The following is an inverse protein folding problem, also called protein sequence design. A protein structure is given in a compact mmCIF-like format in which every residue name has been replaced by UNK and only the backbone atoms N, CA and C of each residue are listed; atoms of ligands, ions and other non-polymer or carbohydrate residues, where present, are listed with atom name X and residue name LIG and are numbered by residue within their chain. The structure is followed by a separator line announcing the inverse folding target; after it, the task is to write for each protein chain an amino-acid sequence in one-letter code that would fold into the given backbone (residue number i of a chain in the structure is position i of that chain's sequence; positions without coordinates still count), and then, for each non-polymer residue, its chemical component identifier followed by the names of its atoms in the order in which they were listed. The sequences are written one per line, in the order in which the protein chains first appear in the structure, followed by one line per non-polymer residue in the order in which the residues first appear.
data_IF_108285532313
#
_entry.id   IF_108285532313
#
_cell.length_a   1.000
_cell.length_b   1.000
_cell.length_c   1.000
_cell.angle_alpha   90.00
_cell.angle_beta   90.00
_cell.angle_gamma   90.00
#
_symmetry.space_group_name_H-M   'P 1'
#
loop_
_entity.id
_entity.type
_entity.pdbx_description
1 polymer ?
#
# COMPACT_ATOMS: atom_id res chain seq x y z
N UNK A 1 -54.83 6.54 -12.84
CA UNK A 1 -54.06 7.93 -13.26
C UNK A 1 -53.74 8.91 -12.53
N UNK A 2 -52.61 8.96 -11.60
CA UNK A 2 -51.47 9.92 -11.86
C UNK A 2 -52.07 11.20 -11.95
N UNK A 3 -51.95 12.40 -10.86
CA UNK A 3 -50.39 12.87 -10.25
C UNK A 3 -50.38 13.42 -9.28
N UNK A 4 -50.02 12.78 -8.37
CA UNK A 4 -49.23 13.75 -7.44
C UNK A 4 -48.03 12.98 -6.07
N UNK A 5 -47.51 12.49 -7.40
CA UNK A 5 -45.87 11.96 -6.93
C UNK A 5 -44.70 13.15 -7.03
N UNK A 6 -45.14 14.30 -6.47
CA UNK A 6 -44.00 15.15 -6.91
C UNK A 6 -44.08 16.24 -5.69
N UNK A 7 -43.55 16.17 -4.14
CA UNK A 7 -43.68 17.64 -4.02
C UNK A 7 -43.02 17.02 -2.31
N UNK A 8 -42.82 16.05 -2.09
CA UNK A 8 -41.74 15.76 -0.64
C UNK A 8 -40.38 15.89 -0.80
N UNK A 9 -40.02 16.93 -1.45
CA UNK A 9 -38.27 16.65 -1.36
C UNK A 9 -38.13 17.42 -0.08
N UNK A 10 -38.60 15.92 1.14
CA UNK A 10 -38.00 16.28 2.45
C UNK A 10 -36.65 16.45 2.43
N UNK A 11 -36.09 17.37 2.51
CA UNK A 11 -34.70 18.02 2.69
C UNK A 11 -34.17 16.97 3.04
N UNK A 12 -33.09 16.51 2.02
CA UNK A 12 -31.69 15.56 2.10
C UNK A 12 -30.47 16.88 3.14
N UNK A 13 -31.19 16.74 4.87
CA UNK A 13 -29.81 17.80 5.22
C UNK A 13 -28.90 17.29 5.13
N UNK A 14 -27.85 17.97 4.05
CA UNK A 14 -26.32 17.86 4.13
C UNK A 14 -26.32 18.21 5.44
N UNK A 15 -25.61 17.54 6.26
CA UNK A 15 -24.85 17.22 7.77
C UNK A 15 -23.83 17.62 6.70
N UNK A 16 -23.98 19.02 6.82
CA UNK A 16 -22.52 19.84 6.87
C UNK A 16 -22.25 19.37 7.91
N UNK A 17 -20.93 18.52 7.99
CA UNK A 17 -20.25 17.64 9.28
C UNK A 17 -18.80 18.86 9.27
N UNK A 18 -19.31 20.14 9.80
CA UNK A 18 -18.56 20.95 9.99
C UNK A 18 -17.87 20.79 11.90
N UNK A 19 -17.46 19.77 11.62
CA UNK A 19 -16.69 19.77 12.85
C UNK A 19 -15.02 19.80 12.77
N UNK A 20 -14.64 20.90 14.05
CA UNK A 20 -13.59 21.12 14.31
C UNK A 20 -12.27 19.79 13.83
N UNK A 21 -11.19 20.34 13.57
CA UNK A 21 -10.11 19.22 12.98
C UNK A 21 -9.60 18.33 14.54
N UNK A 22 -10.62 17.54 14.92
CA UNK A 22 -10.23 16.62 16.29
C UNK A 22 -9.93 15.13 15.91
N UNK A 23 -8.50 14.98 16.41
CA UNK A 23 -7.97 13.97 15.95
C UNK A 23 -8.67 12.74 16.82
N UNK A 24 -9.20 11.64 16.32
CA UNK A 24 -10.10 10.56 16.49
C UNK A 24 -8.95 9.44 16.68
N UNK A 25 -9.07 8.28 17.99
CA UNK A 25 -8.52 7.65 17.89
C UNK A 25 -9.26 6.37 17.30
N UNK A 26 -8.32 5.23 16.40
CA UNK A 26 -9.04 4.71 15.50
C UNK A 26 -8.51 3.54 16.38
N UNK A 27 -9.25 2.46 16.62
CA UNK A 27 -9.49 1.31 17.11
C UNK A 27 -9.90 -0.06 16.44
N UNK A 28 -9.78 -0.99 16.72
CA UNK A 28 -9.59 -2.56 15.52
C UNK A 28 -11.13 -2.53 15.31
N UNK A 29 -12.17 -2.36 16.78
CA UNK A 29 -13.41 -1.79 16.73
C UNK A 29 -13.96 -0.96 15.73
N UNK A 30 -13.59 0.29 15.96
CA UNK A 30 -14.35 1.49 14.54
C UNK A 30 -13.72 1.99 13.66
N UNK A 31 -12.53 0.95 13.16
CA UNK A 31 -12.08 1.11 12.03
C UNK A 31 -13.03 1.15 10.82
N UNK A 32 -13.50 -0.41 11.01
CA UNK A 32 -14.69 -0.42 9.48
C UNK A 32 -16.04 0.66 9.48
N UNK A 33 -16.20 1.16 10.60
CA UNK A 33 -17.20 2.30 10.25
C UNK A 33 -16.91 3.62 10.49
N UNK A 34 -15.05 3.99 10.89
CA UNK A 34 -14.53 5.33 10.50
C UNK A 34 -13.57 5.73 9.03
N UNK A 35 -13.06 4.33 8.92
CA UNK A 35 -12.31 4.48 8.13
C UNK A 35 -13.10 4.23 6.45
N UNK A 36 -14.42 3.84 6.57
CA UNK A 36 -15.24 3.62 5.26
C UNK A 36 -15.56 5.10 4.87
N UNK A 37 -15.67 6.43 5.63
CA UNK A 37 -16.27 7.44 5.57
C UNK A 37 -15.82 8.76 5.44
N UNK A 38 -15.32 8.75 4.04
CA UNK A 38 -14.93 10.09 3.66
C UNK A 38 -13.28 9.92 3.63
N UNK A 39 -12.42 10.94 3.41
CA UNK A 39 -10.79 10.56 3.99
C UNK A 39 -10.29 10.62 5.03
N UNK A 40 -9.42 9.79 5.27
CA UNK A 40 -8.87 10.29 6.80
C UNK A 40 -7.46 10.40 6.38
N UNK A 41 -6.65 10.58 7.63
CA UNK A 41 -5.24 10.92 7.60
C UNK A 41 -5.11 10.27 8.97
N UNK A 42 -3.87 8.84 9.05
CA UNK A 42 -4.43 7.61 10.00
C UNK A 42 -2.60 7.90 10.38
N UNK A 43 -2.49 8.26 11.46
CA UNK A 43 -0.67 7.81 12.19
C UNK A 43 -0.45 6.95 13.13
N UNK A 44 -0.08 5.75 12.67
CA UNK A 44 0.61 4.60 13.29
C UNK A 44 1.64 5.14 13.91
N UNK A 45 1.32 5.26 15.59
CA UNK A 45 2.19 5.38 16.96
C UNK A 45 2.51 4.33 17.74
N UNK A 46 3.36 4.44 18.38
CA UNK A 46 4.07 3.79 19.62
C UNK A 46 4.08 4.61 20.43
N UNK A 47 3.28 4.45 22.00
CA UNK A 47 3.66 5.64 23.46
C UNK A 47 5.16 5.42 23.80
N UNK A 48 5.66 4.39 23.41
CA UNK A 48 7.30 4.13 24.11
C UNK A 48 8.14 4.93 23.08
N UNK A 49 7.81 5.20 21.79
CA UNK A 49 8.62 5.76 20.85
C UNK A 49 9.07 6.69 20.95
N UNK A 50 10.33 7.43 21.38
CA UNK A 50 11.41 8.61 21.09
C UNK A 50 10.86 9.71 20.17
N UNK A 51 10.70 9.06 18.88
CA UNK A 51 10.62 9.64 17.36
C UNK A 51 9.19 10.30 17.30
N UNK A 52 8.39 9.38 17.63
CA UNK A 52 6.87 9.83 17.77
C UNK A 52 6.27 10.88 18.39
N UNK A 53 6.68 10.84 19.71
CA UNK A 53 6.73 11.81 20.94
C UNK A 53 7.35 13.00 20.37
N UNK A 54 8.32 13.37 19.54
CA UNK A 54 9.10 14.23 18.61
C UNK A 54 8.30 14.81 18.04
N UNK A 55 7.34 13.78 16.81
CA UNK A 55 6.74 14.16 15.61
C UNK A 55 4.94 15.15 16.24
N UNK A 56 4.62 14.52 17.28
CA UNK A 56 3.11 14.55 17.85
C UNK A 56 2.68 16.68 17.90
N UNK A 57 4.17 17.30 17.97
CA UNK A 57 3.56 18.83 17.55
C UNK A 57 3.50 18.95 16.45
N UNK A 58 4.63 18.59 15.46
CA UNK A 58 4.09 18.40 13.92
C UNK A 58 2.99 18.13 13.27
N UNK A 59 2.35 17.17 13.67
CA UNK A 59 1.71 16.26 13.44
C UNK A 59 0.23 17.62 13.91
N UNK A 60 0.10 17.73 14.94
CA UNK A 60 -1.11 18.94 15.41
C UNK A 60 -1.29 19.65 14.60
N UNK A 61 0.41 20.67 14.43
CA UNK A 61 0.39 21.99 13.41
C UNK A 61 -0.46 21.68 12.00
N UNK A 62 0.25 20.51 11.46
CA UNK A 62 -0.56 20.14 10.23
C UNK A 62 -2.09 19.87 10.01
N UNK A 63 -2.63 19.59 11.10
CA UNK A 63 -3.87 19.31 11.45
C UNK A 63 -4.75 20.64 11.46
N UNK A 64 -4.34 21.16 12.64
CA UNK A 64 -5.14 22.84 12.43
C UNK A 64 -4.95 23.35 10.75
N UNK A 65 -4.24 22.98 10.38
CA UNK A 65 -3.43 23.53 8.74
C UNK A 65 -4.09 23.12 8.02
N UNK A 66 -4.84 21.91 8.17
CA UNK A 66 -5.57 21.54 7.17
C UNK A 66 -7.05 22.01 7.13
N UNK A 67 -7.47 22.02 8.61
CA UNK A 67 -8.61 22.39 9.34
C UNK A 67 -9.37 20.79 8.72
N UNK A 68 -11.33 21.37 8.57
CA UNK A 68 -11.72 20.37 8.52
C UNK A 68 -12.44 19.49 7.22
N UNK A 69 -11.24 20.02 6.39
CA UNK A 69 -10.89 19.61 5.12
C UNK A 69 -10.39 17.66 4.84
N UNK A 70 -10.34 16.94 6.16
CA UNK A 70 -9.84 15.83 6.47
C UNK A 70 -10.24 15.49 7.40
N UNK A 71 -10.54 14.45 7.73
CA UNK A 71 -10.42 13.26 9.28
C UNK A 71 -8.88 13.18 9.67
N UNK A 72 -8.98 12.86 11.00
CA UNK A 72 -7.40 13.28 11.46
C UNK A 72 -7.65 11.82 12.63
N UNK A 73 -6.83 10.87 11.91
CA UNK A 73 -6.96 9.44 13.05
C UNK A 73 -6.02 9.42 14.06
N UNK A 74 -6.08 8.96 14.72
CA UNK A 74 -4.19 8.16 15.51
C UNK A 74 -4.31 6.57 15.69
N UNK A 75 -3.79 5.82 15.87
CA UNK A 75 -3.69 4.30 16.03
C UNK A 75 -2.79 3.55 17.24
N UNK A 76 -2.95 3.58 18.06
CA UNK A 76 -1.33 2.75 19.02
C UNK A 76 -1.64 1.25 18.71
N UNK A 77 -0.62 1.28 17.94
CA UNK A 77 -0.20 -0.07 16.96
C UNK A 77 0.52 -1.02 18.40
N UNK A 78 0.65 -0.74 19.85
CA UNK A 78 0.11 -1.81 20.57
C UNK A 78 -0.63 -2.29 21.36
N UNK A 79 -2.18 -1.32 21.03
CA UNK A 79 -3.08 -1.50 21.37
C UNK A 79 -3.66 -2.38 20.69
N UNK A 80 -3.55 -1.49 19.24
CA UNK A 80 -4.55 -1.89 18.12
C UNK A 80 -3.63 -3.16 17.36
N UNK A 81 -3.72 -4.05 17.80
CA UNK A 81 -2.33 -5.51 16.93
C UNK A 81 -2.73 -5.41 15.70
N UNK A 82 -4.27 -5.72 15.47
CA UNK A 82 -4.59 -6.21 14.16
C UNK A 82 -4.55 -5.01 13.08
N UNK A 83 -4.70 -3.83 13.36
CA UNK A 83 -4.97 -2.90 12.43
C UNK A 83 -3.22 -2.58 12.09
N UNK A 84 -2.26 -2.76 12.95
CA UNK A 84 -1.12 -2.42 13.03
C UNK A 84 -0.54 -3.57 11.44
N UNK A 85 -1.10 -4.96 11.79
CA UNK A 85 -0.71 -6.05 10.98
C UNK A 85 -1.11 -5.80 9.30
N UNK A 86 -2.63 -5.80 9.49
CA UNK A 86 -3.38 -5.55 8.33
C UNK A 86 -2.50 -4.23 7.38
N UNK A 87 -1.96 -3.02 7.97
CA UNK A 87 -1.68 -2.30 7.69
C UNK A 87 0.14 -2.47 7.25
N UNK A 88 0.81 -3.65 7.47
CA UNK A 88 2.28 -4.30 7.66
C UNK A 88 2.69 -2.99 8.12
N UNK A 89 2.45 -2.43 8.76
CA UNK A 89 3.40 -1.33 9.91
C UNK A 89 4.77 -1.86 10.37
N UNK A 90 5.79 -1.75 9.99
CA UNK A 90 7.14 -2.02 10.30
C UNK A 90 8.25 -1.03 10.89
N UNK A 91 7.31 0.27 11.17
CA UNK A 91 8.11 1.45 11.54
C UNK A 91 7.44 2.01 11.82
N UNK A 92 7.70 3.66 13.27
CA UNK A 92 7.22 4.49 13.45
C UNK A 92 7.63 5.38 13.66
N UNK A 93 7.46 6.62 13.66
CA UNK A 93 5.65 6.67 13.01
C UNK A 93 5.55 6.62 11.76
N UNK A 94 4.44 6.07 11.35
CA UNK A 94 4.02 5.75 9.83
C UNK A 94 2.52 6.25 9.55
N UNK A 95 2.37 7.61 8.05
CA UNK A 95 1.66 8.25 8.19
C UNK A 95 0.79 7.44 6.98
N UNK A 96 -0.17 7.18 6.67
CA UNK A 96 -1.23 6.89 5.33
C UNK A 96 -2.73 7.11 5.31
N UNK A 97 -2.75 8.09 4.38
CA UNK A 97 -3.96 8.45 4.12
C UNK A 97 -5.02 7.51 3.29
N UNK A 98 -6.43 7.37 3.85
CA UNK A 98 -7.01 6.07 3.46
C UNK A 98 -8.16 7.13 2.73
N UNK A 99 -8.78 7.07 1.80
CA UNK A 99 -9.71 7.48 0.60
C UNK A 99 -10.44 6.60 -0.17
N UNK A 100 -11.71 6.17 0.73
CA UNK A 100 -12.64 5.32 0.37
C UNK A 100 -11.72 3.51 0.39
N UNK A 101 -11.64 2.78 -0.76
CA UNK A 101 -11.10 1.67 -0.66
C UNK A 101 -9.67 1.59 -1.15
N UNK A 102 -8.72 2.89 -1.26
CA UNK A 102 -7.54 3.45 -1.68
C UNK A 102 -6.66 3.96 -0.33
N UNK A 103 -5.41 3.10 0.01
CA UNK A 103 -4.36 3.61 0.60
C UNK A 103 -3.04 4.41 0.19
N UNK A 104 -2.57 5.61 0.49
CA UNK A 104 -1.92 6.02 0.36
C UNK A 104 -0.64 6.31 1.11
N UNK A 105 0.46 5.57 1.20
CA UNK A 105 2.20 5.40 2.32
C UNK A 105 2.48 6.96 2.18
N UNK A 106 3.03 7.74 3.06
CA UNK A 106 3.62 9.02 3.27
C UNK A 106 4.98 8.57 3.17
N UNK A 107 5.98 8.65 2.06
CA UNK A 107 7.20 8.70 1.77
C UNK A 107 8.14 9.82 2.20
N UNK A 108 7.80 11.07 2.42
CA UNK A 108 8.87 12.07 3.06
C UNK A 108 9.31 12.31 4.16
N UNK A 109 9.42 13.55 4.94
CA UNK A 109 10.20 13.72 6.55
C UNK A 109 8.60 13.68 7.40
N UNK A 110 8.78 13.20 8.13
CA UNK A 110 7.53 12.97 8.85
C UNK A 110 7.43 14.30 10.25
N UNK A 111 8.71 14.99 9.94
CA UNK A 111 8.88 16.10 11.16
C UNK A 111 8.75 17.40 10.21
N UNK A 112 8.66 17.66 9.11
CA UNK A 112 8.19 19.04 8.40
C UNK A 112 6.82 18.67 8.12
N UNK A 113 6.05 20.21 8.71
CA UNK A 113 4.89 19.87 8.77
C UNK A 113 3.86 20.69 7.40
N UNK A 114 5.09 21.31 6.36
CA UNK A 114 4.86 21.58 5.02
C UNK A 114 4.38 20.49 4.53
N UNK A 115 5.50 18.91 4.27
CA UNK A 115 5.40 18.00 3.73
C UNK A 115 3.78 17.19 3.82
N UNK A 116 3.78 17.33 5.27
CA UNK A 116 2.54 16.74 6.25
C UNK A 116 1.01 17.12 5.16
N UNK A 117 1.00 18.34 5.18
CA UNK A 117 0.35 19.37 4.61
C UNK A 117 0.07 19.38 3.14
N UNK A 118 1.41 19.44 2.46
CA UNK A 118 1.28 19.21 0.96
C UNK A 118 0.46 17.55 0.56
N UNK A 119 1.06 16.45 1.44
CA UNK A 119 0.75 15.31 1.45
C UNK A 119 -0.88 15.07 1.21
N UNK A 120 -1.54 15.74 2.38
CA UNK A 120 -2.75 15.60 2.77
C UNK A 120 -3.58 16.26 1.45
N UNK A 121 -3.66 17.10 0.75
CA UNK A 121 -3.72 17.99 -0.31
C UNK A 121 -3.47 17.53 -1.64
N UNK A 122 -2.32 17.47 -1.94
CA UNK A 122 -1.56 17.04 -3.55
C UNK A 122 -1.29 15.65 -3.42
N UNK A 123 -0.10 14.99 -2.53
CA UNK A 123 0.58 13.32 -2.61
C UNK A 123 -0.26 12.76 -2.86
N UNK A 124 -1.55 12.27 -3.46
CA UNK A 124 -2.33 11.53 -3.63
C UNK A 124 -2.54 11.16 -5.26
N UNK A 125 -2.54 12.15 -6.04
CA UNK A 125 -2.16 11.88 -7.62
C UNK A 125 -2.17 10.63 -8.72
N UNK A 126 -1.17 9.89 -7.55
CA UNK A 126 -0.45 8.88 -8.52
C UNK A 126 -0.23 7.79 -7.71
N UNK A 127 -1.81 7.36 -8.51
CA UNK A 127 -2.17 5.73 -8.27
C UNK A 127 -1.47 4.45 -8.44
N UNK A 128 -0.23 4.79 -9.15
CA UNK A 128 0.69 4.16 -9.28
C UNK A 128 1.12 3.30 -7.79
N UNK A 129 1.41 3.65 -6.72
CA UNK A 129 1.69 3.59 -5.14
C UNK A 129 0.46 3.74 -4.46
N UNK A 130 -0.93 3.49 -4.79
CA UNK A 130 -1.83 3.43 -4.32
C UNK A 130 -1.90 1.89 -3.97
N UNK A 131 -2.48 1.30 -2.39
CA UNK A 131 -2.31 -0.22 -1.97
C UNK A 131 -4.19 -0.08 -1.95
N UNK A 132 -4.67 -1.46 -1.53
CA UNK A 132 -6.00 -1.67 -1.18
C UNK A 132 -5.79 -1.29 0.19
N UNK A 133 -7.12 -0.44 0.94
CA UNK A 133 -7.32 -0.71 2.41
C UNK A 133 -7.74 -1.51 2.50
N UNK A 134 -6.95 -2.21 4.08
CA UNK A 134 -7.16 -3.69 4.20
C UNK A 134 -8.25 -3.32 5.02
N UNK A 135 -9.33 -4.28 5.18
CA UNK A 135 -10.00 -4.46 5.88
C UNK A 135 -10.01 -5.42 6.89
N UNK A 136 -10.38 -5.33 8.89
CA UNK A 136 -10.19 -6.08 9.41
C UNK A 136 -11.23 -7.67 9.19
N UNK A 137 -10.26 -8.49 9.04
CA UNK A 137 -10.51 -9.77 8.73
C UNK A 137 -10.27 -10.31 6.81
N UNK A 138 -10.11 -9.24 6.37
CA UNK A 138 -8.84 -9.48 5.28
C UNK A 138 -7.21 -9.67 5.78
N UNK A 139 -7.70 -10.90 6.29
CA UNK A 139 -5.73 -11.28 6.53
C UNK A 139 -5.25 -11.22 5.46
N UNK A 140 -3.88 -10.64 5.31
CA UNK A 140 -3.66 -10.32 4.25
C UNK A 140 -2.77 -12.01 3.98
N UNK A 141 -3.91 -12.50 2.90
CA UNK A 141 -3.42 -13.89 2.07
C UNK A 141 -1.84 -13.21 1.51
N UNK A 142 -1.02 -13.28 2.47
CA UNK A 142 0.60 -13.16 2.19
C UNK A 142 0.22 -13.33 0.22
N UNK A 143 0.46 -12.14 -0.27
CA UNK A 143 0.16 -12.61 -2.35
C UNK A 143 1.48 -14.12 -1.86
N UNK A 144 0.30 -15.46 -2.48
CA UNK A 144 1.70 -16.12 -2.91
C UNK A 144 1.69 -16.15 -3.92
N UNK A 145 2.71 -15.15 -4.40
CA UNK A 145 2.95 -14.43 -5.56
C UNK A 145 4.26 -15.41 -5.49
N UNK A 146 4.10 -16.55 -6.53
CA UNK A 146 4.62 -17.86 -6.07
C UNK A 146 6.14 -17.35 -6.45
N UNK A 147 7.11 -18.36 -5.72
CA UNK A 147 8.49 -18.48 -6.52
C UNK A 147 8.28 -18.92 -7.79
N UNK A 148 6.91 -19.64 -8.53
CA UNK A 148 7.11 -20.20 -9.75
C UNK A 148 7.06 -19.41 -11.17
N UNK A 149 7.29 -18.10 -10.57
CA UNK A 149 7.97 -17.50 -12.16
C UNK A 149 9.13 -17.41 -12.09
N UNK A 150 10.04 -17.61 -10.65
CA UNK A 150 11.25 -17.64 -11.10
C UNK A 150 12.01 -18.97 -11.41
N UNK A 151 11.28 -20.07 -11.05
CA UNK A 151 11.22 -21.25 -11.30
C UNK A 151 11.09 -22.24 -12.75
N UNK A 152 10.29 -20.91 -13.55
CA UNK A 152 9.87 -21.54 -15.04
C UNK A 152 10.88 -20.69 -15.56
N UNK A 153 11.73 -19.53 -15.37
CA UNK A 153 12.56 -18.70 -16.09
C UNK A 153 13.42 -19.40 -16.12
N UNK A 154 13.83 -19.90 -14.62
CA UNK A 154 15.48 -20.50 -14.10
C UNK A 154 15.54 -21.77 -15.02
N UNK A 155 14.39 -22.54 -15.34
CA UNK A 155 14.07 -23.78 -16.02
C UNK A 155 14.29 -23.56 -17.45
N UNK A 156 13.72 -22.69 -17.42
CA UNK A 156 13.53 -22.20 -19.40
C UNK A 156 14.47 -21.83 -20.28
N UNK A 157 15.60 -21.21 -19.05
CA UNK A 157 16.69 -20.20 -19.82
C UNK A 157 17.86 -21.72 -19.60
N UNK A 158 17.62 -23.20 -18.54
CA UNK A 158 18.55 -23.76 -18.30
C UNK A 158 18.28 -24.80 -19.59
N UNK A 159 17.23 -25.23 -19.88
CA UNK A 159 16.97 -25.95 -20.64
C UNK A 159 16.95 -25.29 -22.31
N UNK A 160 16.81 -23.98 -22.84
CA UNK A 160 17.55 -23.70 -23.84
C UNK A 160 19.52 -23.77 -23.95
N UNK A 161 20.14 -23.60 -22.83
CA UNK A 161 21.51 -23.47 -23.10
C UNK A 161 21.90 -25.03 -23.12
N UNK A 162 20.85 -26.09 -22.84
CA UNK A 162 21.47 -27.52 -23.21
C UNK A 162 21.39 -28.24 -24.73
N UNK A 163 20.19 -27.24 -24.76
CA UNK A 163 19.20 -27.45 -26.68
C UNK A 163 21.01 -26.67 -27.09
N UNK A 164 21.47 -25.67 -26.85
CA UNK A 164 21.98 -24.76 -27.44
C UNK A 164 23.12 -25.57 -28.09
N UNK A 165 24.04 -26.01 -26.73
CA UNK A 165 24.88 -26.87 -26.76
C UNK A 165 25.10 -28.46 -27.01
N UNK A 166 23.90 -28.88 -27.07
CA UNK A 166 23.75 -30.12 -28.07
C UNK A 166 23.76 -30.01 -29.38
N UNK A 167 23.10 -29.02 -30.32
CA UNK A 167 22.87 -28.49 -31.38
C UNK A 167 24.26 -28.23 -31.87
N UNK A 168 25.45 -27.48 -31.03
CA UNK A 168 26.05 -27.24 -31.57
C UNK A 168 27.51 -28.07 -31.33
N UNK A 169 27.35 -29.33 -30.55
CA UNK A 169 28.05 -30.17 -30.46
C UNK A 169 27.91 -31.24 -31.65
N UNK A 170 26.56 -31.46 -32.46
CA UNK A 170 26.35 -32.27 -33.80
C UNK A 170 26.74 -31.62 -35.04
N UNK A 171 27.21 -30.17 -34.90
CA UNK A 171 27.75 -29.53 -35.64
C UNK A 171 29.05 -29.27 -36.18
N UNK A 172 29.84 -29.83 -35.12
CA UNK A 172 31.58 -29.81 -35.84
C UNK A 172 31.46 -31.53 -36.73
N UNK A 173 31.86 -31.03 -37.82
CA UNK A 173 32.15 -32.00 -38.92
C UNK A 173 33.36 -33.00 -38.02
N UNK A 174 33.04 -34.47 -37.76
CA UNK A 174 34.05 -35.30 -37.86
C UNK A 174 35.20 -35.35 -38.56
N UNK A 175 36.09 -34.68 -38.78
CA UNK A 175 37.16 -34.91 -39.93
C UNK A 175 37.94 -35.89 -38.90
N UNK A 176 37.56 -37.09 -39.47
CA UNK A 176 37.83 -38.81 -39.25
C UNK A 176 39.00 -38.32 -40.69
N UNK A 177 40.05 -38.45 -40.29
CA UNK A 177 41.46 -38.69 -41.02
C UNK A 177 41.28 -40.45 -40.98
N UNK A 178 40.51 -40.89 -41.95
CA UNK A 178 41.12 -42.20 -41.88
C UNK A 178 41.81 -42.52 -43.60
N UNK A 179 43.35 -43.26 -43.67
CA UNK A 179 43.14 -44.58 -44.35
C UNK A 179 44.59 -44.71 -43.90
N UNK A 180 44.96 -45.89 -43.31
CA UNK A 180 46.21 -46.92 -43.57
C UNK A 180 46.46 -47.31 -44.65
N UNK A 181 47.45 -47.36 -45.44
CA UNK A 181 48.06 -47.80 -46.64
C UNK A 181 49.74 -47.65 -46.15
N UNK A 182 51.01 -48.22 -46.40
CA UNK A 182 51.04 -49.46 -46.88
C UNK A 182 52.39 -50.06 -46.28
N UNK A 183 52.40 -51.32 -45.92
CA UNK A 183 53.83 -52.45 -45.82
C UNK A 183 55.12 -51.27 -46.91
N UNK A 184 56.43 -51.49 -45.96
CA UNK A 184 57.20 -52.78 -46.38
C UNK A 184 58.41 -52.27 -44.91
#
# INVERSE_FOLDING_TARGET
MNVMMMGMMTAVMAISRAGASTIQSITDQNYETTAAQGDWYLKFYSPYCGACNKMKPTYIEATEAIGPSMNFGEINCIEETELSKIFNIKVYPTLIRVSGDKGYKFEGDVFSAQQLQMFAETGWVNDAKAFTRPRIGDVPSVHSDAPSVMFVVVFGMTLSLIAYITVKKLRTPSFRVNKGQLLD
#
